data_IF_145875443801
#
_entry.id   IF_145875443801
#
_cell.length_a   1.000
_cell.length_b   1.000
_cell.length_c   1.000
_cell.angle_alpha   90.00
_cell.angle_beta   90.00
_cell.angle_gamma   90.00
#
_symmetry.space_group_name_H-M   'P 1'
#
loop_
_entity.id
_entity.type
_entity.pdbx_description
1 polymer ?
#
# COMPACT_ATOMS: atom_id res chain seq x y z
N UNK A 1 63.38 -18.55 -32.17
CA UNK A 1 62.46 -18.32 -30.48
C UNK A 1 61.24 -17.51 -30.82
N UNK A 2 60.28 -18.37 -31.11
CA UNK A 2 59.19 -17.61 -31.24
C UNK A 2 58.31 -18.06 -30.01
N UNK A 3 57.98 -17.03 -29.17
CA UNK A 3 57.22 -16.68 -27.98
C UNK A 3 55.54 -16.73 -28.42
N UNK A 4 54.91 -18.20 -28.10
CA UNK A 4 53.37 -17.79 -28.22
C UNK A 4 52.85 -17.18 -26.71
N UNK A 5 51.75 -16.26 -27.26
CA UNK A 5 51.35 -15.85 -26.04
C UNK A 5 50.26 -16.45 -25.90
N UNK A 6 50.00 -17.11 -25.08
CA UNK A 6 48.36 -17.69 -24.33
C UNK A 6 47.26 -16.85 -24.46
N UNK A 7 46.08 -16.61 -25.09
CA UNK A 7 44.90 -15.53 -24.87
C UNK A 7 44.36 -16.12 -24.07
N UNK A 8 44.12 -15.41 -22.50
CA UNK A 8 43.03 -16.27 -22.06
C UNK A 8 41.46 -15.37 -21.90
N UNK A 9 40.64 -15.79 -22.53
CA UNK A 9 39.33 -14.45 -22.60
C UNK A 9 38.82 -14.52 -21.01
N UNK A 10 38.66 -13.27 -20.65
CA UNK A 10 38.49 -13.16 -19.31
C UNK A 10 36.87 -12.79 -19.70
N UNK A 11 36.15 -13.78 -19.21
CA UNK A 11 34.61 -13.54 -19.14
C UNK A 11 33.88 -12.76 -18.23
N UNK A 12 33.60 -11.16 -18.92
CA UNK A 12 33.25 -10.51 -17.98
C UNK A 12 31.67 -10.52 -17.75
N UNK A 13 31.07 -11.33 -16.48
CA UNK A 13 29.78 -11.23 -16.04
C UNK A 13 29.48 -10.06 -16.23
N UNK A 14 28.82 -9.24 -17.09
CA UNK A 14 28.22 -8.27 -16.64
C UNK A 14 27.08 -8.20 -16.23
N UNK A 15 26.63 -8.09 -15.03
CA UNK A 15 25.54 -8.32 -14.28
C UNK A 15 24.61 -7.12 -13.75
N UNK A 16 24.40 -6.75 -15.31
CA UNK A 16 23.21 -6.00 -15.34
C UNK A 16 22.08 -5.69 -14.19
N UNK A 17 22.14 -5.33 -13.12
CA UNK A 17 21.29 -4.67 -12.08
C UNK A 17 20.38 -3.98 -12.70
N UNK A 18 19.56 -4.95 -13.37
CA UNK A 18 17.98 -4.20 -14.23
C UNK A 18 17.08 -3.79 -13.05
N UNK A 19 17.43 -2.94 -12.48
CA UNK A 19 15.98 -2.43 -11.72
C UNK A 19 15.24 -1.91 -12.43
N UNK A 20 14.08 -2.48 -12.42
CA UNK A 20 12.54 -2.20 -13.18
C UNK A 20 12.61 -0.81 -11.97
N UNK A 21 11.86 0.01 -12.73
CA UNK A 21 11.80 1.42 -11.90
C UNK A 21 10.51 0.79 -11.50
N UNK A 22 10.01 0.80 -9.98
CA UNK A 22 8.29 0.91 -9.44
C UNK A 22 7.45 1.73 -10.20
N UNK A 23 6.38 1.41 -10.22
CA UNK A 23 5.47 2.27 -10.07
C UNK A 23 5.66 3.52 -9.07
N UNK A 24 5.86 3.30 -7.95
CA UNK A 24 5.99 4.30 -6.97
C UNK A 24 7.55 5.33 -7.28
N UNK A 25 8.20 5.06 -7.23
CA UNK A 25 9.64 5.46 -7.60
C UNK A 25 9.69 6.30 -9.10
N UNK A 26 8.82 6.18 -10.10
CA UNK A 26 7.57 7.05 -11.12
C UNK A 26 7.29 8.16 -10.78
N UNK A 27 6.29 8.12 -9.75
CA UNK A 27 5.38 8.96 -8.88
C UNK A 27 6.50 9.73 -7.88
N UNK A 28 7.42 9.59 -7.49
CA UNK A 28 8.46 10.14 -6.55
C UNK A 28 9.79 11.00 -7.38
N UNK A 29 9.80 10.75 -8.76
CA UNK A 29 10.21 11.50 -9.48
C UNK A 29 9.76 12.34 -10.14
N UNK A 30 8.23 12.21 -11.08
CA UNK A 30 7.77 12.78 -11.56
C UNK A 30 7.23 13.87 -10.41
N UNK A 31 6.42 14.04 -9.09
CA UNK A 31 6.54 15.01 -8.07
C UNK A 31 7.25 15.49 -7.89
N UNK A 32 8.71 15.45 -7.91
CA UNK A 32 10.00 15.92 -7.33
C UNK A 32 10.16 17.81 -7.70
N UNK A 33 9.23 17.98 -8.60
CA UNK A 33 9.48 19.52 -8.86
C UNK A 33 8.42 20.72 -7.90
N UNK A 34 7.19 19.91 -6.99
CA UNK A 34 6.66 20.36 -6.22
C UNK A 34 7.41 20.24 -5.03
N UNK A 35 7.17 21.26 -4.04
CA UNK A 35 8.08 21.65 -2.42
C UNK A 35 7.40 20.28 -2.00
N UNK A 36 6.20 20.43 -1.97
CA UNK A 36 5.33 18.96 -1.16
C UNK A 36 5.13 18.06 -1.64
N UNK A 37 4.67 16.82 -1.26
CA UNK A 37 3.88 16.11 -1.55
C UNK A 37 3.62 14.82 -0.55
N UNK A 38 2.46 13.74 -1.04
CA UNK A 38 2.24 12.48 -0.36
C UNK A 38 1.53 11.62 -1.11
N UNK A 39 2.17 10.59 -1.12
CA UNK A 39 1.59 9.21 -1.97
C UNK A 39 1.33 8.39 -1.09
N UNK A 40 -0.45 8.27 -1.37
CA UNK A 40 -0.98 7.52 -0.48
C UNK A 40 -1.32 5.91 -1.39
N UNK A 41 -1.33 4.94 -0.73
CA UNK A 41 -1.99 3.58 -1.28
C UNK A 41 -3.35 3.62 -1.53
N UNK A 42 -3.92 3.91 -2.73
CA UNK A 42 -5.44 4.17 -2.54
C UNK A 42 -6.76 3.15 -2.95
N UNK A 43 -6.01 2.63 -3.78
CA UNK A 43 -6.62 0.67 -3.44
C UNK A 43 -5.49 -0.44 -4.23
N UNK A 44 -5.65 -1.51 -4.06
CA UNK A 44 -4.68 -2.61 -4.28
C UNK A 44 -5.46 -4.06 -4.86
N UNK A 45 -5.52 -4.69 -6.10
CA UNK A 45 -6.10 -5.30 -6.71
C UNK A 45 -4.82 -6.98 -7.17
N UNK A 46 -5.21 -8.32 -6.72
CA UNK A 46 -5.15 -9.34 -7.54
C UNK A 46 -5.69 -9.67 -8.13
N UNK A 47 -5.72 -9.65 -9.31
CA UNK A 47 -6.22 -10.24 -10.54
C UNK A 47 -5.81 -11.39 -11.51
N UNK A 48 -6.46 -12.67 -11.69
CA UNK A 48 -6.32 -13.97 -12.05
C UNK A 48 -6.06 -15.13 -11.00
N UNK A 49 -7.18 -16.19 -11.06
CA UNK A 49 -6.40 -17.20 -10.57
C UNK A 49 -5.47 -18.34 -10.40
N UNK A 50 -4.28 -18.41 -11.55
CA UNK A 50 -3.36 -19.23 -11.45
C UNK A 50 -1.97 -18.72 -12.00
N UNK A 51 -2.30 -17.46 -12.46
CA UNK A 51 -1.56 -16.51 -12.97
C UNK A 51 -1.71 -15.24 -12.33
N UNK A 52 -1.56 -14.54 -11.32
CA UNK A 52 -1.53 -13.53 -10.80
C UNK A 52 -1.25 -12.26 -11.35
N UNK A 53 -2.18 -11.32 -11.43
CA UNK A 53 -1.48 -9.86 -11.69
C UNK A 53 -1.36 -8.88 -10.46
N UNK A 54 -0.76 -8.18 -10.10
CA UNK A 54 -0.63 -7.34 -9.13
C UNK A 54 -0.62 -5.86 -9.34
N UNK A 55 -1.86 -5.13 -8.87
CA UNK A 55 -1.43 -3.97 -9.10
C UNK A 55 -2.04 -2.75 -8.16
N UNK A 56 -1.65 -1.91 -7.93
CA UNK A 56 -1.98 -0.62 -6.85
C UNK A 56 -2.48 0.59 -7.75
N UNK A 57 -3.44 1.47 -7.33
CA UNK A 57 -3.95 2.36 -7.19
C UNK A 57 -3.21 3.38 -6.08
N UNK A 58 -2.93 4.88 -6.82
CA UNK A 58 -2.03 5.55 -5.94
C UNK A 58 -2.74 7.33 -5.44
N UNK A 59 -3.13 7.96 -4.75
CA UNK A 59 -3.73 8.87 -4.34
C UNK A 59 -2.76 10.09 -3.97
N UNK A 60 -2.17 11.04 -5.38
CA UNK A 60 -1.33 12.19 -4.81
C UNK A 60 -1.62 13.23 -4.46
N UNK A 61 -1.17 13.93 -3.42
CA UNK A 61 -1.70 15.25 -2.85
C UNK A 61 -0.29 15.99 -3.01
N UNK A 62 -0.63 16.79 -3.62
CA UNK A 62 0.60 17.82 -3.73
C UNK A 62 0.58 18.99 -3.91
N UNK A 63 1.37 20.78 -3.11
CA UNK A 63 1.71 21.63 -3.08
C UNK A 63 2.13 22.49 -4.35
N UNK A 64 1.29 23.07 -4.76
CA UNK A 64 1.63 23.87 -6.07
C UNK A 64 1.94 25.69 -5.59
N UNK A 65 3.27 25.98 -5.76
CA UNK A 65 3.31 27.45 -5.64
C UNK A 65 2.21 28.37 -5.92
N UNK A 66 1.65 29.13 -5.51
CA UNK A 66 0.82 30.26 -6.15
C UNK A 66 1.49 31.34 -5.61
N UNK A 67 1.85 32.20 -6.71
CA UNK A 67 2.26 33.50 -7.02
C UNK A 67 3.55 33.89 -6.34
N UNK A 68 3.60 34.92 -5.65
CA UNK A 68 5.22 35.11 -5.09
C UNK A 68 4.78 34.82 -3.56
N UNK A 69 5.31 33.89 -3.37
CA UNK A 69 5.50 33.58 -1.77
C UNK A 69 5.34 32.24 -1.58
N UNK A 70 5.46 31.92 0.12
CA UNK A 70 5.64 30.51 0.09
C UNK A 70 4.12 29.75 0.53
N UNK A 71 2.83 30.36 -0.10
CA UNK A 71 1.78 29.97 0.06
C UNK A 71 1.75 28.76 -1.00
N UNK A 72 0.78 27.57 -0.65
CA UNK A 72 1.05 26.33 -1.32
C UNK A 72 -0.64 25.88 -1.72
N UNK A 73 -0.88 25.65 -2.84
CA UNK A 73 -2.36 24.97 -2.53
C UNK A 73 -2.12 23.50 -3.20
N UNK A 74 -2.86 23.14 -2.66
CA UNK A 74 -2.49 21.46 -2.78
C UNK A 74 -3.83 20.90 -3.36
N UNK A 75 -3.44 20.02 -4.28
CA UNK A 75 -4.19 19.67 -5.75
C UNK A 75 -3.83 17.67 -5.25
N UNK A 76 -5.22 17.14 -5.70
CA UNK A 76 -4.96 16.16 -5.76
C UNK A 76 -5.41 15.17 -6.83
N UNK A 77 -4.69 13.90 -7.20
CA UNK A 77 -4.92 13.22 -8.44
C UNK A 77 -4.75 11.68 -7.91
N UNK A 78 -5.40 11.18 -8.48
CA UNK A 78 -5.51 10.03 -8.29
C UNK A 78 -5.11 9.20 -9.74
N UNK A 79 -4.10 7.69 -9.33
CA UNK A 79 -3.73 7.39 -10.74
C UNK A 79 -4.60 6.39 -11.30
N UNK A 80 -4.20 5.72 -12.49
CA UNK A 80 -4.93 4.68 -12.72
C UNK A 80 -5.18 3.10 -11.80
N UNK A 81 -5.08 2.06 -12.67
CA UNK A 81 -4.53 0.78 -12.19
C UNK A 81 -3.02 0.84 -12.79
N UNK A 82 -1.93 0.44 -11.82
CA UNK A 82 -0.59 0.52 -11.77
C UNK A 82 -0.27 -1.05 -11.60
N UNK A 83 0.44 -1.85 -12.70
CA UNK A 83 0.29 -2.95 -12.62
C UNK A 83 1.90 -2.88 -11.62
N UNK A 84 1.93 -3.85 -10.66
CA UNK A 84 3.40 -3.88 -9.74
C UNK A 84 3.91 -5.03 -9.54
N UNK A 85 5.49 -5.57 -9.34
CA UNK A 85 5.78 -7.01 -9.20
C UNK A 85 5.18 -7.62 -8.05
N UNK A 86 4.77 -8.71 -7.51
CA UNK A 86 4.72 -9.41 -6.64
C UNK A 86 5.01 -8.81 -5.10
N UNK A 87 6.41 -8.88 -5.40
CA UNK A 87 7.62 -8.35 -4.34
C UNK A 87 7.05 -6.84 -3.68
N UNK A 88 6.51 -5.91 -4.95
CA UNK A 88 5.91 -4.84 -4.47
C UNK A 88 4.90 -4.53 -3.68
N UNK A 89 4.33 -5.45 -4.36
CA UNK A 89 2.44 -5.78 -3.66
C UNK A 89 2.44 -6.13 -2.40
N UNK A 90 3.37 -7.27 -1.94
CA UNK A 90 3.34 -7.72 -0.64
C UNK A 90 4.08 -6.87 0.24
N UNK A 91 4.87 -6.19 -0.11
CA UNK A 91 5.61 -4.94 0.21
C UNK A 91 4.91 -3.83 1.26
N UNK A 92 3.60 -3.30 0.03
CA UNK A 92 2.82 -2.53 1.21
C UNK A 92 1.56 -3.05 0.99
N UNK A 93 1.04 -4.15 0.87
CA UNK A 93 -0.18 -4.77 1.32
C UNK A 93 -1.21 -4.47 2.51
N UNK A 94 -0.18 -3.93 3.61
CA UNK A 94 -0.79 -3.64 4.57
C UNK A 94 -0.77 -2.01 5.25
N UNK A 95 -0.75 -1.41 4.21
CA UNK A 95 -0.49 0.10 4.51
C UNK A 95 -1.67 0.46 3.25
N UNK A 96 -2.47 0.07 3.23
CA UNK A 96 -4.31 0.66 2.46
C UNK A 96 -4.58 1.60 3.05
N UNK A 97 -4.75 3.05 2.39
CA UNK A 97 -5.10 4.18 2.84
C UNK A 97 -4.16 4.87 3.51
N UNK A 98 -2.88 4.56 3.43
CA UNK A 98 -1.79 4.96 4.24
C UNK A 98 -0.71 5.74 2.91
N UNK A 99 -0.38 6.92 3.56
CA UNK A 99 1.12 7.46 3.08
C UNK A 99 2.08 6.33 3.06
N UNK A 100 2.67 5.82 1.81
CA UNK A 100 3.71 5.42 1.29
C UNK A 100 5.18 5.63 1.49
N UNK A 101 5.11 7.39 0.92
CA UNK A 101 5.98 7.90 0.26
C UNK A 101 5.72 9.49 0.79
N UNK A 102 6.70 10.05 0.85
CA UNK A 102 6.19 11.76 0.75
C UNK A 102 7.58 12.57 0.89
N UNK A 103 7.27 13.96 0.30
CA UNK A 103 8.28 15.22 0.67
C UNK A 103 7.75 15.98 1.10
N UNK A 104 8.44 16.81 2.36
CA UNK A 104 8.50 18.13 2.69
C UNK A 104 9.00 19.07 2.72
N UNK A 105 8.86 20.24 3.09
CA UNK A 105 9.41 21.79 2.69
C UNK A 105 11.29 21.48 2.66
N UNK A 106 11.73 20.18 3.25
CA UNK A 106 13.29 20.06 3.51
C UNK A 106 13.64 19.38 2.27
N UNK A 107 12.70 19.15 1.63
CA UNK A 107 12.85 18.53 -0.08
C UNK A 107 13.20 17.05 -0.30
N UNK A 108 13.22 16.75 1.13
CA UNK A 108 14.00 15.37 1.34
C UNK A 108 12.70 14.09 1.56
N UNK A 109 13.00 13.15 0.58
CA UNK A 109 11.88 12.11 0.14
C UNK A 109 12.00 11.45 1.44
N UNK A 110 10.53 10.92 1.92
CA UNK A 110 10.62 9.71 3.30
C UNK A 110 9.69 8.78 2.96
N UNK A 111 9.92 7.55 3.24
CA UNK A 111 9.52 6.67 2.88
C UNK A 111 8.99 5.81 4.27
N UNK A 112 9.13 7.00 5.13
CA UNK A 112 7.76 6.20 6.71
C UNK A 112 6.26 6.10 6.01
N UNK A 113 5.73 5.11 6.58
CA UNK A 113 4.02 4.80 6.51
C UNK A 113 3.60 5.35 7.57
N UNK A 114 2.52 6.26 7.32
CA UNK A 114 1.75 6.64 8.01
C UNK A 114 0.53 7.75 8.03
N UNK A 115 -0.66 7.43 9.12
CA UNK A 115 -1.83 8.17 8.60
C UNK A 115 -1.71 9.50 7.33
N UNK A 116 -2.56 9.67 6.66
CA UNK A 116 -2.74 11.26 5.49
C UNK A 116 -3.04 12.28 6.65
N UNK A 117 -2.07 13.23 6.16
CA UNK A 117 -2.47 14.81 6.94
C UNK A 117 -1.14 14.83 8.12
N UNK A 118 -0.28 14.14 9.03
CA UNK A 118 0.00 13.99 9.77
C UNK A 118 1.45 14.62 9.51
N UNK A 119 2.20 14.52 8.10
CA UNK A 119 3.09 15.56 8.04
C UNK A 119 3.52 16.71 8.18
N UNK A 120 2.11 17.14 7.71
CA UNK A 120 1.86 18.62 7.86
C UNK A 120 1.47 19.17 9.49
N UNK A 121 0.95 18.51 10.28
CA UNK A 121 0.96 18.70 11.80
C UNK A 121 2.13 19.31 12.66
N UNK A 122 1.80 19.73 13.68
CA UNK A 122 2.54 20.83 14.39
C UNK A 122 3.57 21.95 13.51
N UNK A 123 3.03 21.99 12.48
CA UNK A 123 3.50 23.29 11.20
C UNK A 123 3.38 24.54 11.28
N UNK A 124 2.94 25.71 12.16
CA UNK A 124 2.20 26.54 11.96
C UNK A 124 1.62 27.13 10.61
N UNK A 125 2.07 27.00 9.94
CA UNK A 125 2.04 27.39 8.43
C UNK A 125 0.48 26.31 8.15
N UNK A 126 0.19 25.49 8.71
CA UNK A 126 -1.38 24.93 8.13
C UNK A 126 -2.09 24.71 9.23
N UNK A 127 -1.75 25.13 10.52
CA UNK A 127 -2.96 25.11 11.41
C UNK A 127 -2.26 25.46 12.97
N UNK A 128 -2.65 25.18 13.93
CA UNK A 128 -2.37 25.44 15.13
C UNK A 128 -3.52 24.36 16.28
N UNK A 129 -2.33 24.28 17.42
CA UNK A 129 -3.57 23.23 18.69
C UNK A 129 -4.51 24.21 18.97
N UNK A 130 -5.46 23.34 18.86
CA UNK A 130 -6.50 24.00 20.00
C UNK A 130 -7.14 22.97 21.10
N UNK A 131 -7.50 23.36 21.95
CA UNK A 131 -7.93 22.73 23.33
C UNK A 131 -9.62 22.67 23.39
N UNK A 132 -10.15 21.43 23.46
CA UNK A 132 -11.61 21.72 23.70
C UNK A 132 -11.70 21.77 25.14
N UNK A 133 -13.53 21.92 25.77
CA UNK A 133 -13.93 21.77 26.59
C UNK A 133 -13.31 20.98 27.57
N UNK A 134 -12.82 19.78 27.40
CA UNK A 134 -12.85 18.63 28.07
C UNK A 134 -11.20 18.86 28.10
N UNK A 135 -10.59 19.50 27.62
CA UNK A 135 -9.11 19.45 27.98
C UNK A 135 -7.94 18.80 27.20
N UNK A 136 -9.01 18.38 26.03
CA UNK A 136 -7.93 17.71 24.95
C UNK A 136 -7.08 18.80 23.84
N UNK A 137 -6.18 18.67 23.17
CA UNK A 137 -5.64 19.40 22.44
C UNK A 137 -5.92 18.61 21.33
N UNK A 138 -6.15 18.95 19.78
CA UNK A 138 -6.30 18.54 19.17
C UNK A 138 -5.79 19.38 17.70
N UNK A 139 -5.49 19.14 16.34
CA UNK A 139 -5.16 20.17 15.40
C UNK A 139 -5.77 21.04 14.81
N UNK A 140 -5.91 22.04 14.44
CA UNK A 140 -6.83 22.43 13.93
C UNK A 140 -6.28 23.15 12.25
N UNK A 141 -6.75 22.81 11.48
CA UNK A 141 -6.55 23.25 10.30
C UNK A 141 -6.97 24.79 10.12
N UNK A 142 -6.18 25.80 8.93
CA UNK A 142 -6.48 27.03 8.87
C UNK A 142 -7.61 27.12 8.08
N UNK A 143 -8.33 27.69 7.82
CA UNK A 143 -9.68 27.75 6.78
C UNK A 143 -9.01 27.58 5.25
N UNK A 144 -8.08 27.90 4.59
CA UNK A 144 -7.35 27.47 3.45
C UNK A 144 -6.98 26.00 3.40
N UNK A 145 -6.36 25.90 4.28
CA UNK A 145 -6.26 24.65 4.45
C UNK A 145 -7.45 23.31 4.70
N UNK A 146 -8.72 23.80 5.21
CA UNK A 146 -9.58 22.96 5.39
C UNK A 146 -9.82 21.69 4.87
N UNK A 147 -9.83 22.30 3.29
CA UNK A 147 -10.10 21.10 2.30
C UNK A 147 -9.19 19.78 2.69
N UNK A 148 -8.01 19.96 3.28
CA UNK A 148 -6.80 18.96 3.40
C UNK A 148 -7.51 17.87 4.58
N UNK A 149 -8.51 18.64 5.18
CA UNK A 149 -9.25 17.48 6.18
C UNK A 149 -10.50 16.34 5.35
N UNK A 150 -10.51 17.01 4.41
CA UNK A 150 -11.38 16.34 3.34
C UNK A 150 -10.43 14.68 2.37
N UNK A 151 -9.37 15.82 2.37
CA UNK A 151 -8.76 14.76 1.25
C UNK A 151 -7.84 14.26 1.75
N UNK A 152 -7.81 13.91 3.26
CA UNK A 152 -7.39 13.21 4.10
C UNK A 152 -8.11 12.20 4.82
N UNK A 153 -9.31 12.87 4.58
CA UNK A 153 -10.90 11.93 5.37
C UNK A 153 -10.42 12.04 6.78
N UNK A 154 -10.19 13.10 7.17
CA UNK A 154 -10.02 13.54 8.74
C UNK A 154 -11.10 14.11 9.56
N UNK A 155 -12.14 14.52 8.59
CA UNK A 155 -13.12 15.95 8.90
C UNK A 155 -13.87 14.82 10.08
N UNK A 156 -14.15 13.74 10.27
CA UNK A 156 -14.72 12.94 11.66
C UNK A 156 -13.70 12.34 12.47
N UNK A 157 -12.26 12.52 12.17
CA UNK A 157 -11.35 12.58 12.99
C UNK A 157 -10.20 13.20 13.08
N UNK A 158 -10.34 14.29 14.25
CA UNK A 158 -9.36 15.35 14.55
C UNK A 158 -8.02 14.52 14.78
N UNK A 159 -6.86 14.90 14.49
CA UNK A 159 -5.56 14.10 14.97
C UNK A 159 -5.11 15.30 16.78
N UNK A 160 -5.45 14.20 17.75
CA UNK A 160 -5.10 14.44 18.78
C UNK A 160 -3.92 15.05 19.00
N UNK A 161 -3.48 15.63 20.00
CA UNK A 161 -2.04 15.66 20.43
C UNK A 161 -1.25 14.71 20.81
N UNK A 162 -1.66 13.97 21.31
CA UNK A 162 -1.49 12.52 22.12
C UNK A 162 -1.14 11.35 20.22
N UNK A 163 -1.76 11.60 19.82
CA UNK A 163 -1.97 11.14 18.15
C UNK A 163 -0.86 10.98 17.95
N UNK A 164 -0.35 12.50 17.38
CA UNK A 164 0.47 13.26 16.73
C UNK A 164 2.26 12.79 17.71
N UNK A 165 1.87 12.92 18.99
CA UNK A 165 3.35 12.32 19.59
C UNK A 165 3.54 11.22 19.95
N UNK A 166 3.16 10.49 19.96
CA UNK A 166 2.93 8.85 19.35
C UNK A 166 3.54 8.77 17.65
N UNK A 167 3.06 9.24 17.16
CA UNK A 167 4.29 9.52 15.30
C UNK A 167 5.16 10.03 15.62
N UNK A 168 5.45 11.19 16.18
CA UNK A 168 6.50 11.34 16.38
C UNK A 168 7.32 10.50 16.47
N UNK A 169 7.07 9.71 17.73
CA UNK A 169 7.86 8.81 18.82
C UNK A 169 8.35 7.32 17.66
N UNK A 170 7.10 7.01 16.95
CA UNK A 170 6.90 6.23 15.75
C UNK A 170 8.21 6.66 14.82
N UNK A 171 8.04 7.92 14.15
CA UNK A 171 9.20 8.21 12.72
C UNK A 171 10.33 8.47 13.34
N UNK A 172 10.83 8.97 14.53
CA UNK A 172 11.95 9.44 15.17
C UNK A 172 12.59 7.72 15.37
N UNK A 173 12.31 6.79 15.98
CA UNK A 173 12.63 5.03 15.85
C UNK A 173 12.30 4.18 14.54
N UNK A 174 12.25 5.38 13.43
CA UNK A 174 12.04 4.45 12.18
C UNK A 174 11.00 3.41 12.04
N UNK A 175 9.95 3.50 12.68
CA UNK A 175 8.63 2.78 12.77
C UNK A 175 7.69 3.02 12.19
N UNK A 176 6.56 2.21 11.18
CA UNK A 176 5.44 2.76 11.24
C UNK A 176 4.21 2.71 12.05
N UNK A 177 3.92 4.15 11.48
CA UNK A 177 2.29 4.65 12.46
C UNK A 177 1.23 4.19 11.51
N UNK A 178 0.51 3.23 12.20
CA UNK A 178 -1.12 3.02 12.21
C UNK A 178 -2.26 3.83 12.91
N UNK A 179 -1.69 4.61 13.41
CA UNK A 179 -2.68 5.87 14.76
C UNK A 179 -2.69 4.55 15.56
N UNK A 180 -3.67 5.55 16.56
CA UNK A 180 -3.77 5.01 17.55
C UNK A 180 -4.81 3.74 17.51
N UNK A 181 -4.38 2.99 18.34
CA UNK A 181 -5.07 1.83 18.39
C UNK A 181 -5.26 0.85 16.66
N UNK A 182 -4.29 1.36 16.02
CA UNK A 182 -4.15 0.53 14.45
C UNK A 182 -5.40 0.63 13.51
N UNK A 183 -5.88 1.75 13.95
CA UNK A 183 -7.19 2.33 12.96
C UNK A 183 -7.18 2.19 11.40
N UNK A 184 -5.69 2.70 11.35
CA UNK A 184 -5.50 3.12 9.73
C UNK A 184 -4.59 1.74 9.35
N UNK A 185 -4.32 1.74 7.94
CA UNK A 185 -3.60 0.48 7.34
C UNK A 185 -4.81 -0.13 6.67
N UNK A 186 -4.31 -1.87 5.98
CA UNK A 186 -5.10 -2.73 5.74
C UNK A 186 -6.52 -3.68 6.26
N UNK A 187 -5.40 -3.49 7.95
CA UNK A 187 -6.47 -4.23 8.75
C UNK A 187 -7.24 -2.94 9.87
N UNK A 188 -6.83 -2.04 9.90
CA UNK A 188 -7.76 -1.01 10.32
C UNK A 188 -9.01 -0.56 10.01
N UNK A 189 -9.72 -0.63 11.48
CA UNK A 189 -11.19 0.28 11.42
C UNK A 189 -11.46 0.77 10.84
N UNK A 190 -10.60 2.16 10.50
CA UNK A 190 -11.04 3.35 9.02
C UNK A 190 -10.92 3.05 8.52
N UNK A 191 -9.63 2.28 7.64
CA UNK A 191 -10.16 1.98 6.52
C UNK A 191 -10.50 0.66 5.45
N UNK A 192 -10.96 -0.19 6.57
CA UNK A 192 -12.62 -1.07 6.35
C UNK A 192 -14.10 0.24 6.03
N UNK A 193 -13.99 1.09 6.36
CA UNK A 193 -15.27 2.17 6.55
C UNK A 193 -15.08 2.67 4.63
N UNK A 194 -13.64 3.79 5.05
CA UNK A 194 -13.51 4.31 4.08
C UNK A 194 -13.37 3.58 2.86
N UNK A 195 -12.64 2.11 2.65
CA UNK A 195 -12.43 1.64 1.52
C UNK A 195 -12.78 0.19 1.13
N UNK A 196 -14.38 0.67 1.15
CA UNK A 196 -15.25 -0.75 0.83
C UNK A 196 -14.99 -1.59 -0.10
N UNK A 197 -14.54 -0.87 -1.15
CA UNK A 197 -15.05 -1.44 -2.69
C UNK A 197 -13.27 -2.58 -2.73
N UNK A 198 -12.33 -2.52 -2.16
CA UNK A 198 -11.08 -3.18 -1.76
C UNK A 198 -11.62 -4.40 -0.93
N UNK A 199 -12.61 -4.31 0.27
CA UNK A 199 -13.02 -5.49 1.11
C UNK A 199 -13.89 -6.21 0.29
N UNK A 200 -15.01 -5.77 -0.11
CA UNK A 200 -15.89 -6.13 -1.19
C UNK A 200 -15.23 -7.54 -1.95
N UNK A 201 -14.32 -6.67 -2.89
CA UNK A 201 -13.70 -7.56 -4.07
C UNK A 201 -12.26 -8.78 -3.30
N UNK A 202 -11.66 -8.51 -2.06
CA UNK A 202 -11.07 -9.59 -1.38
C UNK A 202 -11.96 -10.43 -0.62
N UNK A 203 -13.31 -10.61 -0.45
CA UNK A 203 -14.30 -11.30 0.64
C UNK A 203 -14.67 -12.27 -0.83
N UNK A 204 -14.92 -11.59 -2.22
CA UNK A 204 -15.47 -12.12 -3.37
C UNK A 204 -14.67 -13.18 -3.87
N UNK A 205 -13.71 -12.75 -4.00
CA UNK A 205 -12.05 -13.86 -4.09
C UNK A 205 -11.64 -14.80 -3.38
N UNK A 206 -11.98 -14.26 -1.72
CA UNK A 206 -12.13 -15.70 -1.00
C UNK A 206 -13.39 -16.68 -0.96
N UNK A 207 -14.25 -15.79 -1.61
CA UNK A 207 -15.64 -16.88 -1.63
C UNK A 207 -14.97 -17.97 -2.98
N UNK A 208 -14.76 -17.60 -3.86
CA UNK A 208 -14.32 -18.14 -5.04
C UNK A 208 -12.99 -18.88 -4.70
N UNK A 209 -12.37 -18.69 -3.44
CA UNK A 209 -11.02 -19.69 -3.37
C UNK A 209 -11.35 -20.68 -2.72
N UNK A 210 -12.69 -21.00 -1.73
CA UNK A 210 -13.30 -21.47 -0.96
C UNK A 210 -14.18 -23.01 -1.53
N UNK A 211 -14.96 -22.11 -2.44
CA UNK A 211 -15.64 -22.91 -3.42
C UNK A 211 -14.92 -23.95 -4.25
N UNK A 212 -13.21 -23.16 -5.25
CA UNK A 212 -12.84 -24.06 -5.38
C UNK A 212 -12.35 -25.30 -4.94
N UNK A 213 -11.86 -24.81 -3.86
CA UNK A 213 -11.15 -25.62 -2.53
C UNK A 213 -12.37 -27.02 -2.66
N UNK A 214 -13.75 -26.71 -2.25
CA UNK A 214 -14.81 -27.58 -1.77
C UNK A 214 -14.91 -28.29 -3.03
N UNK A 215 -15.04 -27.94 -4.37
CA UNK A 215 -14.88 -28.76 -5.84
C UNK A 215 -13.85 -29.70 -5.69
N UNK A 216 -12.84 -29.55 -5.05
CA UNK A 216 -11.54 -30.50 -5.38
C UNK A 216 -11.90 -31.69 -4.39
N UNK A 217 -11.85 -31.23 -3.13
CA UNK A 217 -12.26 -31.68 -1.87
C UNK A 217 -13.03 -32.93 -2.52
N UNK A 218 -14.23 -32.29 -2.71
CA UNK A 218 -15.27 -33.64 -3.13
C UNK A 218 -14.81 -34.74 -4.32
N UNK A 219 -14.55 -33.89 -5.13
CA UNK A 219 -13.31 -34.99 -6.29
C UNK A 219 -12.60 -35.93 -5.80
N UNK A 220 -11.47 -35.76 -5.06
CA UNK A 220 -10.66 -36.19 -4.46
C UNK A 220 -11.92 -37.65 -3.70
N UNK A 221 -12.57 -36.93 -2.74
CA UNK A 221 -13.62 -38.27 -2.10
C UNK A 221 -14.19 -39.09 -2.80
N UNK A 222 -15.16 -38.54 -4.00
CA UNK A 222 -15.49 -38.87 -5.34
C UNK A 222 -14.37 -39.91 -5.48
N UNK A 223 -13.35 -39.98 -5.86
CA UNK A 223 -11.89 -41.18 -6.44
C UNK A 223 -12.25 -42.33 -5.29
N UNK A 224 -12.43 -41.71 -4.09
CA UNK A 224 -12.03 -42.71 -3.38
C UNK A 224 -12.58 -44.10 -2.78
N UNK A 225 -14.43 -43.48 -3.05
CA UNK A 225 -15.28 -44.20 -2.85
C UNK A 225 -15.41 -44.94 -4.25
N UNK A 226 -14.77 -44.87 -5.33
CA UNK A 226 -14.95 -45.52 -6.46
C UNK A 226 -14.28 -46.60 -6.54
N UNK A 227 -13.12 -46.70 -5.86
CA UNK A 227 -11.69 -47.83 -5.54
C UNK A 227 -12.06 -48.77 -4.63
N UNK A 228 -13.38 -49.27 -3.84
CA UNK A 228 -13.46 -49.76 -3.17
C UNK A 228 -14.70 -51.50 -3.76
N UNK A 229 -15.18 -50.28 -5.20
CA UNK A 229 -15.93 -51.37 -6.01
C UNK A 229 -15.10 -52.11 -7.54
N UNK A 230 -14.43 -52.94 -6.83
CA UNK A 230 -13.82 -53.54 -7.39
C UNK A 230 -13.31 -55.21 -7.02
N UNK A 231 -14.17 -55.95 -5.94
CA UNK A 231 -14.04 -56.99 -5.55
C UNK A 231 -14.78 -58.01 -6.56
N UNK A 232 -14.18 -58.99 -7.23
CA UNK A 232 -14.46 -60.35 -7.80
C UNK A 232 -15.82 -60.90 -7.85
N UNK A 233 -16.06 -60.78 -9.17
CA UNK A 233 -16.90 -61.86 -9.74
C UNK A 233 -16.26 -62.59 -10.29
N UNK A 234 -15.97 -64.06 -9.57
CA UNK A 234 -15.42 -65.29 -10.17
C UNK A 234 -16.93 -66.40 -10.18
N UNK A 235 -17.01 -66.19 -11.68
CA UNK A 235 -18.34 -67.03 -12.34
C UNK A 235 -17.61 -68.21 -12.78
N UNK A 236 -17.86 -69.64 -12.19
CA UNK A 236 -17.95 -71.27 -12.68
C UNK A 236 -17.86 -72.18 -12.01
N UNK A 237 -18.97 -72.48 -11.96
CA UNK A 237 -19.45 -73.62 -12.39
C UNK A 237 -18.58 -74.99 -12.67
N UNK A 238 -19.67 -75.89 -11.97
CA UNK A 238 -18.92 -77.13 -12.05
C UNK A 238 -18.70 -78.32 -10.91
N UNK A 239 -19.65 -79.09 -10.90
CA UNK A 239 -19.73 -80.50 -10.41
C UNK A 239 -19.62 -80.84 -9.25
#
# INVERSE_FOLDING_TARGET
MRKSFLFVPLLLFFVTSCSSRTPLDQLKRNYNNYPEYSIVLDDMLVDGNFFKDYYHKYKIVYGEKTGSGDTLSYQTVTTDWEMVEEKQYNTYQDYLGMVIASKGKDGKVDDSRYPPGYQYVGDSRYGRWRTDNSGNSFWEWYGKYAMMSHVFGMFNRPIYRTDYDNFRDYRSSGRDYYGRGNVYGTNGSYTKTSKPDFFQRRQARERVSKSNFADKVKQRVRRSNMSSVRSRSSRSSGK
#
